data_IF_479825161196
#
_entry.id   IF_479825161196
#
_cell.length_a   1.000
_cell.length_b   1.000
_cell.length_c   1.000
_cell.angle_alpha   90.00
_cell.angle_beta   90.00
_cell.angle_gamma   90.00
#
_symmetry.space_group_name_H-M   'P 1'
#
loop_
_entity.id
_entity.type
_entity.pdbx_description
1 polymer ?
#
# COMPACT_ATOMS: atom_id res chain seq x y z
N UNK A 1 -2.59 -26.76 -15.09
CA UNK A 1 -2.81 -24.95 -15.19
C UNK A 1 -3.34 -24.28 -14.41
N UNK A 2 -4.22 -24.71 -13.72
CA UNK A 2 -4.71 -23.83 -12.63
C UNK A 2 -3.22 -23.44 -11.69
N UNK A 3 -2.26 -24.42 -11.45
CA UNK A 3 -1.33 -24.33 -10.48
C UNK A 3 -0.26 -22.63 -10.90
N UNK A 4 -0.34 -22.54 -12.24
CA UNK A 4 0.20 -21.58 -12.93
C UNK A 4 -0.84 -20.53 -12.96
N UNK A 5 -1.85 -20.44 -13.42
CA UNK A 5 -2.61 -19.24 -13.07
C UNK A 5 -2.53 -18.67 -11.96
N UNK A 6 -2.68 -19.49 -10.36
CA UNK A 6 -2.60 -19.37 -9.43
C UNK A 6 -1.90 -18.16 -8.89
N UNK A 7 -0.05 -18.73 -9.31
CA UNK A 7 0.53 -18.29 -9.01
C UNK A 7 0.97 -17.19 -9.65
N UNK A 8 0.86 -16.45 -11.23
CA UNK A 8 0.60 -15.73 -11.31
C UNK A 8 -0.22 -14.15 -11.08
N UNK A 9 -1.67 -15.31 -10.65
CA UNK A 9 -2.51 -14.21 -9.37
C UNK A 9 -1.74 -13.58 -8.57
N UNK A 10 -0.96 -14.48 -7.90
CA UNK A 10 -0.41 -14.26 -6.53
C UNK A 10 0.68 -13.17 -6.54
N UNK A 11 1.58 -13.10 -7.95
CA UNK A 11 2.31 -12.43 -8.14
C UNK A 11 1.96 -10.98 -8.50
N UNK A 12 0.66 -11.05 -9.33
CA UNK A 12 0.25 -9.96 -9.80
C UNK A 12 -0.44 -8.55 -8.55
N UNK A 13 -1.06 -9.59 -7.55
CA UNK A 13 -1.91 -8.84 -6.79
C UNK A 13 -0.54 -8.45 -5.42
N UNK A 14 0.37 -8.84 -5.58
CA UNK A 14 1.72 -8.82 -4.98
C UNK A 14 2.36 -7.51 -5.03
N UNK A 15 2.83 -7.79 -6.33
CA UNK A 15 3.15 -6.66 -6.96
C UNK A 15 2.34 -5.61 -7.21
N UNK A 16 1.18 -5.40 -7.49
CA UNK A 16 0.48 -4.14 -7.47
C UNK A 16 0.71 -2.64 -6.49
N UNK A 17 0.75 -3.15 -5.17
CA UNK A 17 1.10 -1.85 -4.15
C UNK A 17 2.48 -1.63 -4.55
N UNK A 18 3.45 -2.52 -4.40
CA UNK A 18 5.07 -2.14 -5.10
C UNK A 18 5.09 -0.94 -5.78
N UNK A 19 4.23 -1.67 -6.86
CA UNK A 19 4.82 -0.92 -8.40
C UNK A 19 3.86 0.95 -8.03
N UNK A 20 2.87 0.49 -7.03
CA UNK A 20 2.26 2.02 -6.84
C UNK A 20 3.21 2.79 -6.17
N UNK A 21 4.00 1.97 -5.36
CA UNK A 21 5.05 2.91 -4.59
C UNK A 21 6.25 3.15 -5.22
N UNK A 22 6.44 2.37 -6.51
CA UNK A 22 7.62 2.39 -6.76
C UNK A 22 7.73 3.68 -8.22
N UNK A 23 6.38 3.99 -8.72
CA UNK A 23 6.04 4.84 -9.30
C UNK A 23 6.16 6.26 -8.63
N UNK A 24 5.50 6.43 -7.40
CA UNK A 24 5.54 7.46 -6.52
C UNK A 24 7.03 7.51 -6.00
N UNK A 25 7.82 6.98 -5.71
CA UNK A 25 9.12 7.02 -5.47
C UNK A 25 9.85 7.43 -6.65
N UNK A 26 9.84 7.00 -8.04
CA UNK A 26 10.63 7.27 -9.13
C UNK A 26 10.12 9.32 -9.11
N UNK A 27 8.83 9.40 -9.11
CA UNK A 27 8.86 11.02 -9.00
C UNK A 27 9.29 11.77 -8.02
N UNK A 28 9.81 11.28 -6.99
CA UNK A 28 10.67 11.33 -5.29
C UNK A 28 11.81 11.86 -6.19
N UNK A 29 12.50 10.46 -6.85
CA UNK A 29 13.79 10.70 -7.11
C UNK A 29 13.97 11.87 -8.07
N UNK A 30 13.10 11.86 -8.99
CA UNK A 30 13.29 12.99 -10.34
C UNK A 30 13.17 14.28 -9.80
N UNK A 31 12.94 14.78 -8.21
CA UNK A 31 13.13 15.95 -8.23
C UNK A 31 14.58 15.94 -7.16
N UNK A 32 15.37 15.23 -7.34
CA UNK A 32 16.00 14.93 -6.49
C UNK A 32 16.23 14.70 -5.13
N UNK A 33 15.11 14.10 -4.63
CA UNK A 33 15.22 13.93 -2.99
C UNK A 33 14.98 12.09 -3.33
N UNK A 34 15.89 11.91 -2.46
CA UNK A 34 16.00 10.02 -2.22
C UNK A 34 15.32 9.88 -0.87
N UNK A 35 14.49 8.92 -1.45
CA UNK A 35 13.27 8.88 0.20
C UNK A 35 13.19 7.03 0.24
N UNK A 36 14.26 6.82 1.29
CA UNK A 36 14.45 5.55 1.54
C UNK A 36 13.46 5.06 2.62
N UNK A 37 12.17 5.64 2.59
CA UNK A 37 11.21 5.62 4.52
C UNK A 37 10.26 5.40 3.58
N UNK A 38 9.88 4.95 2.68
CA UNK A 38 8.72 4.56 1.42
C UNK A 38 8.53 3.24 2.29
N UNK A 39 9.28 2.31 2.95
CA UNK A 39 8.61 1.00 3.59
C UNK A 39 7.79 1.68 4.47
N UNK A 40 8.43 2.66 5.81
CA UNK A 40 7.54 2.96 6.72
C UNK A 40 6.34 3.16 6.40
N UNK A 41 6.56 4.25 5.61
CA UNK A 41 5.01 4.75 4.69
C UNK A 41 4.01 3.96 4.45
N UNK A 42 4.34 2.96 3.88
CA UNK A 42 3.85 1.81 3.12
C UNK A 42 3.25 0.89 4.38
N UNK A 43 3.60 0.85 5.44
CA UNK A 43 3.24 0.10 6.74
C UNK A 43 2.55 0.74 7.30
N UNK A 44 2.56 1.91 7.55
CA UNK A 44 1.73 3.11 8.32
C UNK A 44 0.26 3.23 7.90
N UNK A 45 0.45 3.07 6.26
CA UNK A 45 -0.73 3.32 5.47
C UNK A 45 -1.57 1.74 5.74
N UNK A 46 -0.62 0.73 5.79
CA UNK A 46 -2.08 -0.63 5.77
C UNK A 46 -2.38 -0.36 7.41
N UNK A 47 -1.21 -0.45 8.37
CA UNK A 47 -2.45 -0.56 9.76
C UNK A 47 -3.39 0.49 10.04
N UNK A 48 -3.32 1.83 9.63
CA UNK A 48 -4.67 2.70 9.07
C UNK A 48 -5.67 2.25 8.49
N UNK A 49 -5.57 1.64 7.35
CA UNK A 49 -6.10 1.30 6.26
C UNK A 49 -6.85 0.20 7.10
N UNK A 50 -6.29 -1.30 7.72
CA UNK A 50 -6.93 -2.25 7.70
C UNK A 50 -7.83 -1.86 9.09
N UNK A 51 -6.89 -0.87 9.98
CA UNK A 51 -8.12 -0.55 11.20
C UNK A 51 -9.03 0.24 10.77
N UNK A 52 -9.12 1.36 9.67
CA UNK A 52 -10.71 2.29 9.53
C UNK A 52 -11.32 0.40 9.20
N UNK A 53 -11.02 0.33 8.46
CA UNK A 53 -11.88 -1.08 7.09
C UNK A 53 -12.30 -1.65 8.67
N UNK A 54 -11.62 -2.24 9.27
CA UNK A 54 -12.28 -2.91 10.34
C UNK A 54 -13.06 -2.25 11.35
N UNK A 55 -12.79 -0.99 11.67
CA UNK A 55 -13.80 -0.14 12.68
C UNK A 55 -14.90 0.24 11.98
N UNK A 56 -14.81 0.34 10.86
CA UNK A 56 -16.27 1.06 10.02
C UNK A 56 -16.86 0.02 8.95
N UNK A 57 -16.33 -1.70 8.72
CA UNK A 57 -17.39 -2.22 7.88
C UNK A 57 -16.69 -1.88 6.46
N UNK A 58 -16.21 -0.58 6.20
CA UNK A 58 -16.03 0.02 4.56
C UNK A 58 -14.35 0.11 4.35
N UNK A 59 -14.19 -1.02 3.20
CA UNK A 59 -12.60 -0.35 2.75
C UNK A 59 -12.32 0.20 1.81
N UNK A 60 -13.44 1.14 1.41
CA UNK A 60 -13.30 2.40 1.23
C UNK A 60 -12.71 3.80 1.99
N UNK A 61 -13.40 3.18 2.83
CA UNK A 61 -12.86 4.39 4.11
C UNK A 61 -11.23 3.77 4.26
N UNK A 62 -11.07 2.64 4.82
CA UNK A 62 -9.61 1.86 5.19
C UNK A 62 -8.98 2.35 3.80
N UNK A 63 -9.01 2.76 2.39
CA UNK A 63 -8.01 3.05 1.68
C UNK A 63 -7.95 4.89 2.14
N UNK A 64 -9.19 5.37 2.00
CA UNK A 64 -8.55 6.63 2.41
C UNK A 64 -7.71 6.97 3.66
N UNK A 65 -8.04 6.22 4.91
CA UNK A 65 -7.00 6.08 5.49
C UNK A 65 -6.16 5.66 5.35
N UNK A 66 -6.01 4.85 4.74
CA UNK A 66 -4.54 4.55 3.87
C UNK A 66 -3.31 5.70 3.12
N UNK A 67 -4.85 6.21 2.44
CA UNK A 67 -3.73 7.57 1.93
C UNK A 67 -3.10 8.76 2.21
N UNK A 68 -4.23 8.95 3.13
CA UNK A 68 -4.28 9.58 4.53
C UNK A 68 -2.84 9.60 5.46
N UNK A 69 -2.40 8.44 5.85
CA UNK A 69 -1.25 7.47 6.96
C UNK A 69 -0.58 7.84 6.01
N UNK A 70 0.18 7.44 4.60
CA UNK A 70 0.70 7.38 3.85
C UNK A 70 1.36 9.20 3.68
N UNK A 71 0.83 9.92 3.35
CA UNK A 71 0.79 11.07 2.86
C UNK A 71 1.13 11.85 3.72
N UNK A 72 0.49 12.08 5.57
CA UNK A 72 1.02 11.98 6.59
C UNK A 72 2.63 11.97 6.75
N UNK A 73 3.14 10.62 6.76
CA UNK A 73 4.44 10.05 7.01
C UNK A 73 5.65 10.68 5.37
N UNK A 74 4.90 10.87 4.23
CA UNK A 74 5.50 11.97 3.30
C UNK A 74 5.60 13.24 3.74
N UNK A 75 4.85 13.51 4.43
CA UNK A 75 5.04 15.02 4.70
C UNK A 75 5.78 15.13 5.88
N UNK A 76 5.80 14.52 6.86
CA UNK A 76 7.06 14.40 8.04
C UNK A 76 8.35 14.24 7.37
N UNK A 77 8.59 13.25 5.95
CA UNK A 77 9.58 13.53 5.76
C UNK A 77 10.30 14.84 5.06
N UNK A 78 9.56 14.99 4.47
CA UNK A 78 9.42 16.65 3.32
C UNK A 78 9.53 17.59 4.28
N UNK A 79 9.10 17.41 5.47
CA UNK A 79 9.57 18.78 6.75
C UNK A 79 11.03 18.34 6.93
N UNK A 80 11.07 17.46 7.23
CA UNK A 80 12.79 16.86 7.82
C UNK A 80 13.75 17.07 6.84
N UNK A 81 13.43 16.68 5.42
CA UNK A 81 14.67 17.05 4.51
C UNK A 81 15.06 18.45 3.72
N UNK A 82 13.62 18.76 3.84
CA UNK A 82 13.33 20.03 2.55
C UNK A 82 13.40 21.21 3.47
N UNK A 83 12.33 20.80 4.78
CA UNK A 83 13.01 22.65 5.86
C UNK A 83 13.83 22.17 6.32
N UNK A 84 14.13 21.20 7.08
CA UNK A 84 15.25 21.46 8.47
C UNK A 84 16.72 20.90 7.43
N UNK A 85 16.69 20.66 6.35
CA UNK A 85 17.48 20.12 5.29
C UNK A 85 18.23 19.13 6.36
N UNK A 86 17.82 17.98 6.62
CA UNK A 86 19.00 16.82 7.52
C UNK A 86 18.99 15.81 6.53
N UNK A 87 19.73 15.11 6.61
CA UNK A 87 19.99 13.96 5.63
C UNK A 87 19.33 12.89 5.75
N UNK A 88 18.66 13.12 3.92
CA UNK A 88 17.52 12.18 3.42
C UNK A 88 18.08 10.47 3.67
N UNK A 89 18.98 9.96 3.30
CA UNK A 89 19.29 8.89 4.24
C UNK A 89 18.86 8.47 5.31
N UNK A 90 19.91 9.12 6.37
CA UNK A 90 19.41 9.24 7.33
C UNK A 90 18.26 8.91 7.88
N UNK A 91 17.38 10.18 7.61
CA UNK A 91 15.97 10.18 7.95
C UNK A 91 15.19 9.59 7.58
N UNK A 92 15.23 8.90 6.01
CA UNK A 92 14.58 7.86 5.83
C UNK A 92 14.54 6.53 6.29
N UNK A 93 15.49 6.15 6.48
CA UNK A 93 15.77 4.43 7.29
C UNK A 93 15.04 4.94 8.83
N UNK A 94 15.42 6.01 9.49
CA UNK A 94 14.82 6.13 10.75
C UNK A 94 13.13 6.51 11.12
N UNK A 95 12.43 6.93 10.13
CA UNK A 95 11.27 7.02 9.80
C UNK A 95 10.25 5.73 8.98
N UNK A 96 11.40 4.87 8.36
CA UNK A 96 11.35 3.55 8.31
C UNK A 96 10.76 2.49 9.31
N UNK A 97 12.20 2.41 10.21
CA UNK A 97 12.49 1.79 11.66
C UNK A 97 10.81 2.76 12.25
N UNK A 98 10.47 3.85 12.42
CA UNK A 98 9.57 4.56 13.06
C UNK A 98 8.20 3.79 12.64
N UNK A 99 7.99 3.54 11.27
CA UNK A 99 6.88 3.23 10.75
C UNK A 99 6.59 2.04 10.97
N UNK A 100 7.71 1.08 11.22
CA UNK A 100 7.81 -0.44 11.74
C UNK A 100 7.44 -0.65 13.41
N UNK A 101 7.80 0.21 14.23
CA UNK A 101 7.69 0.19 15.28
C UNK A 101 6.43 1.18 15.67
N UNK A 102 5.84 1.54 15.39
CA UNK A 102 4.26 2.49 15.56
C UNK A 102 3.45 1.33 15.27
N UNK A 103 3.86 1.26 13.81
CA UNK A 103 2.64 0.17 13.10
C UNK A 103 2.35 -1.21 13.91
N UNK A 104 3.54 -1.86 14.49
CA UNK A 104 3.45 -3.39 15.73
C UNK A 104 2.62 -2.64 16.84
N UNK A 105 2.62 -1.62 17.60
CA UNK A 105 2.35 -0.72 18.79
C UNK A 105 0.29 -0.83 18.24
N UNK A 106 0.67 0.07 17.00
CA UNK A 106 -0.89 0.54 16.79
C UNK A 106 -1.87 -0.90 16.12
N UNK A 107 -1.21 -1.56 15.50
CA UNK A 107 -1.66 -3.14 15.11
C UNK A 107 -1.92 -4.30 15.61
N UNK A 108 -1.17 -3.99 17.52
CA UNK A 108 -1.71 -5.69 18.31
C UNK A 108 -2.83 -5.96 17.85
N UNK A 109 -3.53 -4.92 18.41
CA UNK A 109 -5.73 -5.23 18.64
C UNK A 109 -6.28 -5.37 17.33
N UNK A 110 -5.61 -5.68 16.10
CA UNK A 110 -6.21 -6.34 14.75
C UNK A 110 -5.23 -7.84 14.45
N UNK A 111 -4.09 -7.90 15.07
CA UNK A 111 -3.73 -9.22 14.91
C UNK A 111 -4.79 -10.64 15.24
N UNK A 112 -5.03 -11.34 13.89
CA UNK A 112 -6.00 -12.17 14.17
C UNK A 112 -7.13 -11.65 13.76
N UNK A 113 -7.60 -10.57 13.28
CA UNK A 113 -8.92 -10.34 12.76
C UNK A 113 -9.11 -9.92 11.75
N UNK A 114 -10.56 -10.40 11.45
CA UNK A 114 -10.77 -10.81 9.98
C UNK A 114 -10.70 -9.29 8.95
N UNK A 115 -9.57 -8.94 7.97
CA UNK A 115 -10.18 -8.06 6.87
C UNK A 115 -10.95 -8.13 6.16
N UNK A 116 -11.89 -6.69 5.82
CA UNK A 116 -13.09 -6.56 4.93
C UNK A 116 -12.14 -6.26 3.27
N UNK A 117 -12.60 -6.75 2.46
CA UNK A 117 -11.72 -6.65 1.05
C UNK A 117 -12.38 -5.45 0.36
N UNK A 118 -11.63 -4.91 -0.57
CA UNK A 118 -12.23 -4.42 -1.61
C UNK A 118 -12.81 -5.37 -3.01
N UNK A 119 -14.18 -4.99 -3.08
CA UNK A 119 -14.84 -5.79 -3.69
C UNK A 119 -14.08 -6.07 -5.42
N UNK A 120 -14.11 -6.88 -5.72
CA UNK A 120 -13.74 -7.49 -7.36
C UNK A 120 -14.26 -6.36 -7.90
N UNK A 121 -13.52 -5.66 -9.21
CA UNK A 121 -14.60 -5.12 -10.77
C UNK A 121 -14.90 -6.18 -11.21
N UNK A 122 -16.72 -6.63 -11.22
CA UNK A 122 -17.17 -7.72 -12.13
C UNK A 122 -17.73 -7.40 -13.25
N UNK A 123 -17.00 -7.65 -14.52
CA UNK A 123 -17.41 -7.23 -16.08
C UNK A 123 -18.10 -7.98 -16.78
N UNK A 124 -18.99 -8.12 -17.41
CA UNK A 124 -19.94 -9.41 -17.69
C UNK A 124 -18.92 -9.98 -19.39
N UNK A 125 -19.18 -10.83 -19.00
CA UNK A 125 -18.72 -11.56 -20.33
C UNK A 125 -16.89 -11.56 -20.93
N UNK A 126 -16.04 -10.84 -19.90
CA UNK A 126 -14.72 -10.37 -19.80
C UNK A 126 -14.35 -11.08 -18.51
N UNK A 127 -14.99 -11.14 -17.67
CA UNK A 127 -14.68 -11.61 -16.39
C UNK A 127 -14.73 -12.89 -16.50
N UNK A 128 -15.64 -13.66 -17.21
CA UNK A 128 -15.64 -14.82 -17.05
C UNK A 128 -14.97 -16.02 -18.47
N UNK A 129 -14.35 -15.18 -18.87
CA UNK A 129 -13.24 -15.95 -19.81
C UNK A 129 -12.06 -16.68 -19.22
N UNK A 130 -12.03 -17.90 -19.53
CA UNK A 130 -10.93 -19.01 -19.20
C UNK A 130 -9.12 -18.21 -19.31
N UNK A 131 -8.55 -18.32 -18.25
CA UNK A 131 -7.57 -17.69 -18.06
C UNK A 131 -7.17 -16.09 -18.04
N UNK A 132 -7.57 -15.56 -19.14
CA UNK A 132 -7.62 -14.04 -19.61
C UNK A 132 -8.53 -13.21 -18.30
N UNK A 133 -9.74 -14.00 -18.15
CA UNK A 133 -11.23 -13.19 -17.59
C UNK A 133 -10.50 -13.18 -16.09
N UNK A 134 -10.29 -14.12 -15.64
CA UNK A 134 -10.04 -14.62 -13.70
C UNK A 134 -8.21 -13.87 -13.80
N UNK A 135 -7.24 -13.65 -14.83
CA UNK A 135 -6.40 -12.59 -14.54
C UNK A 135 -6.05 -11.62 -14.66
N UNK A 136 -7.33 -10.69 -15.62
CA UNK A 136 -6.65 -9.46 -16.00
C UNK A 136 -8.32 -8.75 -15.51
N UNK A 137 -9.61 -9.05 -15.44
CA UNK A 137 -10.70 -8.75 -15.36
C UNK A 137 -11.81 -9.20 -13.97
N UNK A 138 -11.02 -9.61 -13.37
CA UNK A 138 -11.84 -9.95 -12.33
C UNK A 138 -11.01 -9.52 -11.28
N UNK A 139 -9.98 -8.23 -11.13
CA UNK A 139 -9.32 -7.78 -9.87
C UNK A 139 -10.13 -6.41 -8.93
N UNK A 140 -9.49 -6.23 -7.91
CA UNK A 140 -9.67 -5.17 -7.24
C UNK A 140 -9.70 -3.55 -8.11
N UNK A 141 -10.32 -2.91 -7.88
CA UNK A 141 -10.16 -1.09 -7.95
C UNK A 141 -8.06 -0.64 -8.42
N UNK A 142 -7.46 -1.18 -6.80
CA UNK A 142 -6.37 -0.99 -6.68
C UNK A 142 -5.48 -1.46 -7.94
N UNK A 143 -5.66 -2.52 -8.67
CA UNK A 143 -5.14 -3.42 -9.44
C UNK A 143 -4.80 -2.73 -10.74
N UNK A 144 -6.26 -2.10 -10.99
CA UNK A 144 -6.09 -0.66 -12.23
C UNK A 144 -5.90 0.12 -12.31
#
# INVERSE_FOLDING_TARGET
>A
MDITVNILLTIATAATPLLIAAIGELVVERSGVLNLGVEGMMIMGAVGGFGATYLTGSPWIGLLAAIAMGAAFSLLFAIMTLSLATNQVATGLSLTLLGLGLSGMMGTSFVGQPGERLPNLYIPGLTEMPVVGRLLFGQDPIFY
#
